data_IF_948665774583
#
_entry.id   IF_948665774583
#
_cell.length_a   1.000
_cell.length_b   1.000
_cell.length_c   1.000
_cell.angle_alpha   90.00
_cell.angle_beta   90.00
_cell.angle_gamma   90.00
#
_symmetry.space_group_name_H-M   'P 1'
#
loop_
_entity.id
_entity.type
_entity.pdbx_description
1 polymer ?
#
# COMPACT_ATOMS: atom_id res chain seq x y z
N UNK A 1 12.61 10.66 -6.19
CA UNK A 1 11.45 10.28 -6.68
C UNK A 1 11.31 8.92 -6.03
N UNK A 2 10.72 9.06 -4.81
CA UNK A 2 10.12 7.57 -3.86
C UNK A 2 9.91 6.52 -4.93
N UNK A 3 10.19 5.67 -4.95
CA UNK A 3 9.83 3.95 -5.53
C UNK A 3 8.63 4.13 -5.74
N UNK A 4 7.99 3.31 -6.70
CA UNK A 4 7.02 2.97 -6.85
C UNK A 4 6.38 2.01 -5.79
N UNK A 5 5.76 2.00 -4.64
CA UNK A 5 5.24 1.12 -3.82
C UNK A 5 4.87 -0.39 -4.51
N UNK A 6 5.38 -1.19 -4.75
CA UNK A 6 4.73 -2.09 -6.11
C UNK A 6 4.36 -3.60 -4.54
N UNK A 7 2.96 -4.22 -4.57
CA UNK A 7 2.75 -5.56 -3.63
C UNK A 7 2.77 -6.37 -4.86
N UNK A 8 3.15 -7.64 -4.43
CA UNK A 8 3.39 -8.67 -5.78
C UNK A 8 3.05 -10.25 -4.41
N UNK A 9 3.21 -10.20 -3.62
CA UNK A 9 3.02 -11.03 -2.36
C UNK A 9 2.08 -10.71 -1.42
N UNK A 10 1.78 -11.62 -0.81
CA UNK A 10 0.79 -11.60 0.73
C UNK A 10 1.87 -10.74 1.68
N UNK A 11 3.33 -11.19 1.71
CA UNK A 11 4.09 -10.91 2.43
C UNK A 11 4.46 -9.02 2.13
N UNK A 12 4.09 -8.92 0.80
CA UNK A 12 4.35 -6.96 0.58
C UNK A 12 3.20 -6.75 0.86
N UNK A 13 1.58 -7.23 0.99
CA UNK A 13 0.70 -7.03 1.34
C UNK A 13 0.56 -6.50 3.15
N UNK A 14 1.22 -7.90 3.80
CA UNK A 14 1.46 -7.58 5.19
C UNK A 14 2.69 -6.00 5.54
N UNK A 15 3.42 -5.93 4.60
CA UNK A 15 3.93 -4.76 4.95
C UNK A 15 3.63 -3.61 4.68
N UNK A 16 2.70 -3.48 3.76
CA UNK A 16 2.26 -2.22 3.27
C UNK A 16 1.29 -1.86 4.72
N UNK A 17 0.26 -3.21 5.38
CA UNK A 17 -0.65 -2.76 6.17
C UNK A 17 0.04 -2.60 7.20
N UNK A 18 1.28 -2.76 7.89
CA UNK A 18 2.28 -2.28 8.85
C UNK A 18 2.38 -0.74 8.73
N UNK A 19 3.03 -0.17 7.39
CA UNK A 19 3.16 0.67 7.07
C UNK A 19 2.26 1.85 7.46
N UNK A 20 1.20 1.45 6.77
CA UNK A 20 -0.72 2.06 7.02
C UNK A 20 -0.68 2.63 8.43
N UNK A 21 -0.14 1.59 9.46
CA UNK A 21 -0.25 1.68 10.92
C UNK A 21 0.34 2.66 11.35
N UNK A 22 1.74 2.41 10.76
CA UNK A 22 2.23 3.76 11.17
C UNK A 22 2.73 4.85 10.88
N UNK A 23 2.20 4.83 9.83
CA UNK A 23 1.73 6.29 9.49
C UNK A 23 0.72 7.10 9.92
N UNK A 24 -0.48 6.46 10.54
CA UNK A 24 -1.78 6.68 11.17
C UNK A 24 -1.24 7.01 12.51
N UNK A 25 -0.06 6.69 12.80
CA UNK A 25 0.59 6.84 14.50
C UNK A 25 0.86 8.40 14.14
N UNK A 26 1.63 8.66 13.35
CA UNK A 26 2.27 9.75 13.13
C UNK A 26 1.29 11.23 12.78
N UNK A 27 1.48 12.53 12.79
CA UNK A 27 0.74 13.51 12.67
C UNK A 27 0.32 13.63 11.14
N UNK A 28 -0.41 14.19 11.35
CA UNK A 28 -1.20 14.51 9.22
C UNK A 28 -0.09 15.43 9.01
N UNK A 29 0.35 15.33 7.82
CA UNK A 29 0.86 16.16 6.89
C UNK A 29 0.86 15.39 5.35
N UNK A 30 1.07 16.65 4.60
CA UNK A 30 0.82 16.54 3.03
C UNK A 30 1.79 14.85 2.51
N UNK A 31 2.84 14.64 3.33
CA UNK A 31 3.67 13.76 2.70
C UNK A 31 2.92 12.46 2.97
N UNK A 32 2.35 11.95 4.60
CA UNK A 32 2.03 11.03 5.07
C UNK A 32 0.90 10.94 4.12
N UNK A 33 -0.04 11.98 3.82
CA UNK A 33 -0.86 11.49 2.84
C UNK A 33 -0.99 10.93 1.20
N UNK A 34 0.40 11.33 0.21
CA UNK A 34 0.71 10.60 -0.43
C UNK A 34 1.41 9.72 -0.45
N UNK A 35 1.96 9.67 1.24
CA UNK A 35 2.72 8.19 1.13
C UNK A 35 1.28 7.19 1.59
N UNK A 36 0.41 7.25 1.84
CA UNK A 36 -1.28 6.55 2.24
C UNK A 36 -1.84 5.96 0.77
N UNK A 37 -2.18 7.17 0.13
CA UNK A 37 -2.51 7.32 -1.18
C UNK A 37 -1.70 6.32 -2.05
N UNK A 38 -0.43 6.17 -2.20
CA UNK A 38 0.32 5.70 -2.85
C UNK A 38 0.01 3.91 -2.21
N UNK A 39 -0.05 3.47 -0.69
CA UNK A 39 0.01 2.31 -0.51
C UNK A 39 -1.46 1.98 -0.85
N UNK A 40 -2.55 2.70 -0.72
CA UNK A 40 -3.90 2.41 -1.11
C UNK A 40 -4.26 1.58 -2.37
N UNK A 41 -3.48 2.57 -3.01
CA UNK A 41 -3.12 2.26 -5.19
C UNK A 41 -2.32 0.79 -4.65
N UNK A 42 -1.35 1.09 -4.16
CA UNK A 42 -0.92 -0.61 -4.97
C UNK A 42 -1.53 -1.76 -3.66
N UNK A 43 -2.04 -1.45 -2.81
CA UNK A 43 -2.83 -2.95 -2.49
C UNK A 43 -3.77 -3.30 -3.10
N UNK A 44 -4.42 -2.16 -3.76
CA UNK A 44 -5.77 -2.40 -4.69
C UNK A 44 -5.31 -2.79 -5.99
N UNK A 45 -4.32 -2.80 -6.58
CA UNK A 45 -3.59 -3.08 -7.59
C UNK A 45 -3.43 -4.44 -6.95
N UNK A 46 -3.10 -4.93 -6.07
CA UNK A 46 -2.78 -6.56 -5.65
C UNK A 46 -3.91 -6.75 -5.99
N UNK A 47 -4.80 -6.74 -4.87
CA UNK A 47 -6.33 -7.40 -4.96
C UNK A 47 -6.99 -7.51 -6.02
N UNK A 48 -6.85 -6.61 -6.86
CA UNK A 48 -7.30 -6.96 -8.44
C UNK A 48 -7.06 -8.01 -8.74
N UNK A 49 -5.64 -7.90 -9.31
CA UNK A 49 -4.81 -9.06 -9.59
C UNK A 49 -4.91 -10.93 -9.49
N UNK A 50 -5.66 -10.53 -7.97
CA UNK A 50 -5.48 -11.71 -7.07
C UNK A 50 -7.12 -12.19 -7.86
N UNK A 51 -8.30 -11.36 -7.65
CA UNK A 51 -9.60 -11.55 -7.71
C UNK A 51 -9.71 -11.72 -9.79
N UNK A 52 -8.87 -11.50 -10.27
CA UNK A 52 -8.51 -11.62 -11.51
C UNK A 52 -8.11 -13.27 -11.97
N UNK A 53 -7.33 -13.37 -11.15
CA UNK A 53 -6.65 -14.89 -10.86
C UNK A 53 -7.13 -16.16 -10.50
N UNK A 54 -8.61 -15.77 -9.96
CA UNK A 54 -9.47 -16.73 -9.49
C UNK A 54 -10.68 -17.48 -10.34
N UNK A 55 -10.80 -16.48 -11.64
CA UNK A 55 -11.51 -16.76 -12.52
C UNK A 55 -11.04 -17.81 -13.44
#
# INVERSE_FOLDING_TARGET
MKLPIAIHTDEDYDRAQQRVAELNRLPESSDKEKELHALAEAMLAFELRRDDAED
#
